data_IF_959868370133
#
_entry.id   IF_959868370133
#
_cell.length_a   1.000
_cell.length_b   1.000
_cell.length_c   1.000
_cell.angle_alpha   90.00
_cell.angle_beta   90.00
_cell.angle_gamma   90.00
#
_symmetry.space_group_name_H-M   'P 1'
#
loop_
_entity.id
_entity.type
_entity.pdbx_description
1 polymer ?
#
# COMPACT_ATOMS: atom_id res chain seq x y z
N UNK A 1 11.30 -32.01 24.70
CA UNK A 1 10.30 -30.95 24.76
C UNK A 1 10.95 -29.67 23.61
N UNK A 2 12.08 -29.78 23.48
CA UNK A 2 13.03 -28.73 22.91
C UNK A 2 13.61 -29.02 21.43
N UNK A 3 13.38 -30.46 21.05
CA UNK A 3 13.23 -30.72 19.58
C UNK A 3 11.97 -30.49 19.15
N UNK A 4 10.70 -30.09 19.58
CA UNK A 4 9.56 -29.17 19.24
C UNK A 4 9.38 -28.02 19.56
N UNK A 5 10.44 -27.31 20.27
CA UNK A 5 10.48 -25.90 20.24
C UNK A 5 11.15 -25.16 18.42
N UNK A 6 12.28 -26.26 18.04
CA UNK A 6 13.22 -26.48 17.06
C UNK A 6 12.18 -26.08 15.53
N UNK A 7 11.73 -27.18 15.71
CA UNK A 7 10.25 -27.25 14.80
C UNK A 7 9.27 -26.31 14.34
N UNK A 8 9.08 -26.06 15.88
CA UNK A 8 7.78 -24.32 15.70
C UNK A 8 8.61 -23.34 15.14
N UNK A 9 9.90 -23.24 15.43
CA UNK A 9 10.28 -22.15 14.81
C UNK A 9 11.18 -22.37 13.29
N UNK A 10 11.27 -23.38 12.90
CA UNK A 10 11.06 -23.93 11.42
C UNK A 10 9.90 -23.36 10.97
N UNK A 11 8.56 -23.73 11.41
CA UNK A 11 7.04 -23.59 11.08
C UNK A 11 7.04 -22.01 11.18
N UNK A 12 7.28 -21.05 11.99
CA UNK A 12 7.32 -19.76 12.03
C UNK A 12 8.23 -19.12 10.71
N UNK A 13 9.21 -19.84 10.60
CA UNK A 13 9.65 -19.11 9.33
C UNK A 13 8.80 -18.95 8.26
N UNK A 14 8.46 -20.63 7.96
CA UNK A 14 7.71 -21.01 6.87
C UNK A 14 6.27 -20.20 6.78
N UNK A 15 6.09 -19.93 7.61
CA UNK A 15 4.70 -19.07 7.59
C UNK A 15 4.91 -17.41 7.67
N UNK A 16 5.98 -17.16 8.00
CA UNK A 16 6.21 -15.91 7.41
C UNK A 16 6.69 -15.87 6.10
N UNK A 17 7.45 -16.66 5.59
CA UNK A 17 7.45 -16.92 4.09
C UNK A 17 6.02 -17.04 3.30
N UNK A 18 5.18 -17.80 3.74
CA UNK A 18 3.80 -17.54 3.07
C UNK A 18 3.30 -15.94 3.35
N UNK A 19 3.24 -15.22 4.72
CA UNK A 19 2.95 -14.01 4.81
C UNK A 19 3.24 -12.98 3.62
N UNK A 20 4.94 -13.22 3.25
CA UNK A 20 5.44 -12.17 2.26
C UNK A 20 5.06 -12.68 0.93
N UNK A 21 4.82 -13.63 0.70
CA UNK A 21 4.32 -13.99 -0.53
C UNK A 21 3.03 -13.58 -1.26
N UNK A 22 1.77 -14.01 0.25
CA UNK A 22 0.62 -12.71 0.13
C UNK A 22 0.86 -11.69 0.74
N UNK A 23 1.85 -10.60 0.53
CA UNK A 23 1.94 -9.95 0.13
C UNK A 23 2.82 -8.97 -0.62
N UNK A 24 3.47 -9.63 -1.37
CA UNK A 24 4.15 -9.40 -2.86
C UNK A 24 2.62 -9.93 -3.66
N UNK A 25 2.29 -10.80 -3.90
CA UNK A 25 0.98 -10.17 -4.86
C UNK A 25 -0.23 -9.57 -4.36
N UNK A 26 -0.74 -9.16 -2.68
CA UNK A 26 -1.40 -7.78 -3.18
C UNK A 26 -0.35 -6.63 -3.54
N UNK A 27 0.52 -6.80 -3.82
CA UNK A 27 1.46 -5.21 -4.34
C UNK A 27 1.28 -5.45 -5.47
N UNK A 28 1.31 -6.67 -6.54
CA UNK A 28 1.15 -6.42 -7.34
C UNK A 28 -0.41 -6.26 -8.16
N UNK A 29 -1.41 -7.02 -7.41
CA UNK A 29 -2.76 -6.36 -7.43
C UNK A 29 -2.71 -4.50 -7.18
N UNK A 30 -2.56 -4.34 -6.01
CA UNK A 30 -2.58 -2.54 -6.13
C UNK A 30 -1.47 -2.13 -7.31
N UNK A 31 -0.64 -2.37 -7.80
CA UNK A 31 0.09 -1.78 -8.72
C UNK A 31 -1.00 -2.03 -10.37
N UNK A 32 -1.71 -3.11 -10.34
CA UNK A 32 -2.48 -3.06 -11.22
C UNK A 32 -3.76 -1.93 -11.60
N UNK A 33 -4.37 -2.08 -9.88
CA UNK A 33 -5.27 -1.17 -9.83
C UNK A 33 -4.65 0.28 -9.84
N UNK A 34 -3.71 0.53 -9.33
CA UNK A 34 -2.92 1.93 -9.49
C UNK A 34 -2.87 1.99 -11.33
N UNK A 35 -2.72 1.30 -12.09
CA UNK A 35 -2.75 1.81 -13.47
C UNK A 35 -4.10 1.49 -14.28
N UNK A 36 -4.89 0.96 -13.23
CA UNK A 36 -6.13 1.23 -14.17
C UNK A 36 -6.93 2.61 -13.65
N UNK A 37 -7.54 3.17 -14.82
CA UNK A 37 -8.15 4.56 -15.00
C UNK A 37 -9.56 4.61 -14.06
N UNK A 38 -9.77 3.49 -13.90
CA UNK A 38 -11.09 2.85 -13.62
C UNK A 38 -11.45 2.60 -11.62
N UNK A 39 -9.90 2.80 -11.28
CA UNK A 39 -10.15 2.05 -9.75
C UNK A 39 -11.03 2.79 -8.82
N UNK A 40 -11.93 2.11 -7.89
CA UNK A 40 -12.66 3.31 -7.26
C UNK A 40 -11.99 2.89 -5.60
N UNK A 41 -11.78 4.56 -4.72
CA UNK A 41 -11.43 4.02 -3.50
C UNK A 41 -11.51 3.43 -2.77
N UNK A 42 -12.92 2.65 -2.52
CA UNK A 42 -13.01 0.88 -1.43
C UNK A 42 -12.39 -0.15 -2.29
N UNK A 43 -12.33 -0.36 -3.34
CA UNK A 43 -10.85 -1.31 -4.41
C UNK A 43 -9.86 -1.19 -3.87
N UNK A 44 -9.45 0.28 -3.59
CA UNK A 44 -7.79 0.65 -3.11
C UNK A 44 -7.97 0.57 -1.85
N UNK A 45 -8.65 0.90 -0.58
CA UNK A 45 -8.68 0.61 0.61
C UNK A 45 -9.09 -1.19 1.25
N UNK A 46 -9.46 -1.83 0.37
CA UNK A 46 -9.47 -3.40 0.71
C UNK A 46 -8.45 -4.21 -0.01
N UNK A 47 -7.37 -3.35 -0.41
CA UNK A 47 -6.03 -3.80 -0.75
C UNK A 47 -5.27 -4.16 0.30
N UNK A 48 -4.98 -2.29 0.63
CA UNK A 48 -4.93 -1.22 2.02
C UNK A 48 -4.87 -2.14 3.62
N UNK A 49 -6.02 -2.16 3.56
CA UNK A 49 -6.56 -3.23 4.62
C UNK A 49 -5.99 -4.43 4.63
N UNK A 50 -6.39 -5.26 3.61
CA UNK A 50 -5.42 -6.40 3.45
C UNK A 50 -4.04 -6.59 3.72
N UNK A 51 -3.47 -6.31 3.40
CA UNK A 51 -1.99 -5.73 3.64
C UNK A 51 -1.74 -5.08 5.13
N UNK A 52 -2.43 -4.70 5.76
CA UNK A 52 -2.05 -4.00 6.95
C UNK A 52 -2.34 -5.25 8.00
N UNK A 53 -3.07 -6.06 7.66
CA UNK A 53 -3.56 -7.42 8.34
C UNK A 53 -2.59 -8.58 8.61
N UNK A 54 -1.46 -8.46 7.35
CA UNK A 54 -1.08 -9.22 7.02
C UNK A 54 0.52 -8.72 7.96
N UNK A 55 0.90 -7.26 7.66
CA UNK A 55 2.17 -6.81 8.60
C UNK A 55 1.80 -7.01 9.73
N UNK A 56 0.68 -7.32 10.07
CA UNK A 56 0.42 -7.35 12.19
C UNK A 56 0.66 -9.17 11.78
N UNK A 57 0.10 -9.81 11.56
CA UNK A 57 0.59 -11.19 11.15
C UNK A 57 1.98 -11.25 11.39
N UNK A 58 2.51 -10.52 10.53
CA UNK A 58 4.00 -10.44 10.38
C UNK A 58 4.96 -10.31 11.82
N UNK A 59 4.50 -9.40 12.56
CA UNK A 59 4.82 -8.84 13.46
C UNK A 59 4.78 -9.74 14.81
N UNK A 60 3.80 -10.20 14.90
CA UNK A 60 3.37 -11.32 15.89
C UNK A 60 4.14 -12.63 15.45
N UNK A 61 4.43 -12.94 14.49
CA UNK A 61 5.08 -14.12 13.97
C UNK A 61 6.55 -13.96 14.42
N UNK A 62 7.24 -12.62 14.41
CA UNK A 62 8.34 -11.96 14.59
C UNK A 62 8.54 -11.88 15.89
N UNK A 63 7.55 -11.63 16.69
CA UNK A 63 7.53 -11.83 18.03
C UNK A 63 7.80 -12.94 19.20
N UNK A 64 7.19 -13.90 18.05
CA UNK A 64 7.19 -15.24 18.38
C UNK A 64 7.72 -15.83 18.59
N UNK A 65 8.89 -15.42 17.21
CA UNK A 65 10.08 -16.09 16.70
C UNK A 65 11.21 -15.82 18.02
N UNK A 66 11.40 -14.99 18.17
CA UNK A 66 12.39 -13.99 19.32
C UNK A 66 12.29 -14.53 20.44
N UNK A 67 11.03 -14.67 21.12
CA UNK A 67 10.61 -15.26 22.11
C UNK A 67 11.25 -16.98 22.36
N UNK A 68 11.04 -17.72 21.13
CA UNK A 68 11.59 -19.39 21.05
C UNK A 68 12.89 -19.26 20.98
N UNK A 69 13.42 -18.38 19.97
CA UNK A 69 14.49 -18.21 19.93
C UNK A 69 15.74 -18.14 21.27
N UNK A 70 15.45 -16.91 21.66
CA UNK A 70 16.55 -16.67 23.43
C UNK A 70 16.10 -17.95 23.94
N UNK A 71 15.39 -18.83 23.79
CA UNK A 71 14.91 -20.09 25.25
C UNK A 71 16.15 -21.24 24.35
N UNK A 72 15.96 -21.06 23.00
CA UNK A 72 16.55 -22.37 22.79
C UNK A 72 18.05 -21.86 22.00
N UNK A 73 18.61 -21.24 22.28
CA UNK A 73 19.83 -19.89 21.60
C UNK A 73 20.95 -20.98 22.40
N UNK A 74 21.47 -21.04 23.71
CA UNK A 74 22.40 -21.64 24.33
C UNK A 74 22.11 -23.23 23.73
N UNK A 75 21.30 -23.94 23.71
CA UNK A 75 20.70 -25.56 23.22
C UNK A 75 21.44 -25.52 21.73
N UNK A 76 21.19 -24.28 20.73
CA UNK A 76 21.53 -24.77 19.91
C UNK A 76 22.93 -24.34 19.61
N UNK A 77 23.23 -23.82 20.59
CA UNK A 77 24.95 -23.27 20.41
C UNK A 77 25.64 -24.45 21.08
N UNK A 78 25.39 -25.13 21.99
CA UNK A 78 25.67 -26.17 22.92
C UNK A 78 25.84 -27.58 21.93
N UNK A 79 24.52 -27.43 21.54
CA UNK A 79 24.83 -29.20 20.05
C UNK A 79 24.76 -29.17 19.01
N UNK A 80 25.13 -27.86 18.08
CA UNK A 80 25.22 -27.67 16.85
C UNK A 80 25.17 -28.80 16.24
N UNK A 81 26.49 -29.57 16.15
CA UNK A 81 26.30 -30.85 15.01
C UNK A 81 25.21 -31.86 15.52
N UNK A 82 24.52 -31.58 16.34
CA UNK A 82 23.25 -32.34 16.56
C UNK A 82 22.04 -31.42 15.82
N UNK A 83 21.85 -30.37 16.09
CA UNK A 83 20.58 -29.15 15.24
C UNK A 83 21.23 -29.09 13.87
N UNK A 84 22.34 -29.63 13.33
CA UNK A 84 22.97 -28.77 12.29
C UNK A 84 22.28 -28.48 10.82
N UNK A 85 21.24 -29.66 10.79
CA UNK A 85 20.32 -29.78 9.72
C UNK A 85 19.18 -28.86 9.54
N UNK A 86 18.47 -28.79 10.85
CA UNK A 86 17.53 -27.62 11.60
C UNK A 86 18.28 -26.17 11.38
N UNK A 87 19.27 -25.88 12.07
CA UNK A 87 20.05 -24.56 12.02
C UNK A 87 19.98 -23.97 10.25
N UNK A 88 20.57 -25.27 9.06
CA UNK A 88 20.73 -24.69 8.20
C UNK A 88 19.08 -24.74 7.49
N UNK A 89 18.48 -25.32 7.68
CA UNK A 89 17.10 -25.17 7.25
C UNK A 89 16.44 -23.91 7.36
N UNK A 90 16.39 -23.49 8.67
CA UNK A 90 16.41 -22.09 9.71
C UNK A 90 17.01 -21.23 8.45
N UNK A 91 18.40 -21.14 8.17
CA UNK A 91 19.23 -20.33 7.79
C UNK A 91 18.99 -20.05 6.51
N UNK A 92 18.16 -21.17 5.95
CA UNK A 92 17.57 -20.94 4.36
C UNK A 92 16.29 -20.10 4.31
N UNK A 93 15.58 -20.19 5.21
CA UNK A 93 14.30 -19.63 5.47
C UNK A 93 14.46 -18.52 5.62
N UNK A 94 15.69 -17.58 6.69
CA UNK A 94 15.79 -16.36 6.77
C UNK A 94 16.41 -15.66 5.53
N UNK A 95 16.90 -16.59 5.03
CA UNK A 95 17.38 -16.22 3.51
C UNK A 95 16.20 -15.49 2.55
N UNK A 96 15.49 -16.49 2.45
CA UNK A 96 14.22 -16.61 1.36
C UNK A 96 13.54 -15.22 1.71
N UNK A 97 13.15 -15.11 3.12
CA UNK A 97 12.53 -14.08 4.29
C UNK A 97 13.20 -12.84 3.61
N UNK A 98 14.57 -12.75 3.47
CA UNK A 98 15.45 -11.18 3.61
C UNK A 98 15.16 -10.76 1.98
N UNK A 99 15.01 -11.79 1.22
CA UNK A 99 14.90 -11.66 -0.43
C UNK A 99 13.26 -11.20 -0.72
N UNK A 100 12.34 -11.88 -0.23
CA UNK A 100 11.08 -11.18 0.09
C UNK A 100 10.83 -9.95 0.11
N UNK A 101 11.65 -9.97 1.24
CA UNK A 101 11.87 -8.09 2.03
C UNK A 101 12.05 -7.27 1.43
N UNK A 102 13.14 -7.68 0.50
CA UNK A 102 13.75 -6.43 -0.35
C UNK A 102 12.59 -6.60 -1.73
N UNK A 103 12.10 -7.26 -2.28
CA UNK A 103 11.82 -7.53 -3.33
C UNK A 103 10.27 -6.60 -3.15
N UNK A 104 9.56 -6.78 -1.66
CA UNK A 104 9.06 -5.77 -1.46
C UNK A 104 8.50 -4.81 -1.23
N UNK A 105 9.75 -4.41 -0.30
CA UNK A 105 10.23 -2.87 -0.54
C UNK A 105 10.28 -2.23 -1.71
N UNK A 106 10.92 -2.42 -2.75
CA UNK A 106 10.87 -2.31 -4.66
C UNK A 106 9.44 -1.98 -4.83
N UNK A 107 8.40 -3.17 -4.38
CA UNK A 107 7.21 -2.98 -4.99
C UNK A 107 6.28 -2.18 -4.46
N UNK A 108 6.47 -1.88 -3.13
CA UNK A 108 5.85 -0.87 -2.18
C UNK A 108 6.32 0.61 -2.98
N UNK A 109 7.70 1.00 -3.08
CA UNK A 109 8.50 1.83 -3.56
C UNK A 109 7.76 2.49 -4.67
N UNK A 110 7.39 1.37 -5.75
CA UNK A 110 7.10 1.71 -7.28
C UNK A 110 5.52 2.19 -7.15
N UNK A 111 4.69 1.53 -6.15
CA UNK A 111 3.64 1.20 -5.75
C UNK A 111 3.25 3.20 -5.16
N UNK A 112 4.32 3.26 -4.36
CA UNK A 112 3.88 4.92 -3.62
C UNK A 112 4.13 5.73 -4.89
N UNK A 113 4.93 5.72 -5.86
CA UNK A 113 5.49 6.64 -6.72
C UNK A 113 4.09 6.38 -7.13
N UNK A 114 3.14 5.15 -8.49
CA UNK A 114 2.36 5.72 -9.11
C UNK A 114 1.21 6.14 -7.93
N UNK A 115 0.55 5.73 -6.93
CA UNK A 115 0.03 6.44 -6.48
C UNK A 115 -0.04 8.12 -6.01
N UNK A 116 1.55 8.50 -5.76
CA UNK A 116 1.42 9.72 -5.75
C UNK A 116 1.09 10.31 -6.90
N UNK A 117 1.45 9.64 -8.00
CA UNK A 117 1.41 10.45 -9.74
C UNK A 117 -0.41 10.53 -9.71
N UNK A 118 -1.10 9.61 -9.30
CA UNK A 118 -2.46 9.57 -9.59
C UNK A 118 -3.49 10.55 -8.42
N UNK A 119 -3.06 10.85 -7.29
CA UNK A 119 -3.08 11.36 -6.58
C UNK A 119 -3.10 13.06 -7.41
N UNK A 120 -1.70 13.38 -7.75
CA UNK A 120 -1.58 14.89 -8.34
C UNK A 120 -1.83 14.96 -9.49
N UNK A 121 -2.81 13.74 -10.28
CA UNK A 121 -3.61 13.65 -11.10
C UNK A 121 -4.88 14.09 -10.85
N UNK A 122 -5.88 13.69 -10.50
CA UNK A 122 -6.73 13.80 -9.54
C UNK A 122 -6.94 15.48 -8.89
N UNK A 123 -6.16 15.79 -8.31
CA UNK A 123 -5.70 17.27 -8.02
C UNK A 123 -5.76 18.43 -9.05
N UNK A 124 -5.45 18.22 -10.06
CA UNK A 124 -5.12 18.78 -11.16
C UNK A 124 -6.58 18.55 -12.07
N UNK A 125 -7.57 17.90 -12.02
CA UNK A 125 -8.49 17.68 -12.50
C UNK A 125 -9.79 18.43 -11.65
N UNK A 126 -9.59 18.47 -10.48
CA UNK A 126 -10.71 18.83 -9.54
C UNK A 126 -10.35 20.68 -9.84
N UNK A 127 -9.04 20.77 -9.77
CA UNK A 127 -8.58 22.49 -10.38
C UNK A 127 -8.97 23.04 -11.34
N UNK A 128 -9.16 22.32 -12.14
CA UNK A 128 -9.71 22.05 -13.86
C UNK A 128 -10.81 22.55 -13.93
N UNK A 129 -11.78 21.32 -13.14
CA UNK A 129 -12.95 21.76 -13.13
C UNK A 129 -13.87 22.48 -12.14
N UNK A 130 -13.12 23.07 -11.07
CA UNK A 130 -13.69 24.38 -10.48
C UNK A 130 -13.02 25.56 -11.00
N UNK A 131 -12.21 25.46 -12.28
CA UNK A 131 -11.86 26.62 -12.80
C UNK A 131 -12.78 26.69 -14.47
N UNK A 132 -13.38 25.87 -14.53
CA UNK A 132 -14.30 25.83 -15.80
C UNK A 132 -15.36 25.88 -14.88
N UNK A 133 -16.04 25.38 -14.20
CA UNK A 133 -17.35 25.56 -13.46
C UNK A 133 -17.17 27.35 -13.10
N UNK A 134 -16.13 27.55 -12.86
CA UNK A 134 -16.01 29.56 -12.68
C UNK A 134 -15.84 30.20 -13.93
N UNK A 135 -15.71 29.45 -15.04
CA UNK A 135 -15.34 30.51 -16.10
C UNK A 135 -16.69 30.19 -17.01
N UNK A 136 -17.67 28.98 -16.68
CA UNK A 136 -18.88 28.96 -17.42
C UNK A 136 -19.90 29.77 -16.29
N UNK A 137 -19.35 29.89 -15.16
CA UNK A 137 -20.31 30.79 -14.29
C UNK A 137 -20.25 32.47 -14.43
N UNK A 138 -18.30 32.50 -14.84
CA UNK A 138 -18.25 34.14 -15.27
C UNK A 138 -18.87 34.62 -16.86
N UNK A 139 -18.88 33.76 -17.84
CA UNK A 139 -20.00 33.48 -19.25
C UNK A 139 -21.37 33.86 -19.03
N UNK A 140 -21.87 33.37 -18.05
CA UNK A 140 -23.55 33.14 -17.55
C UNK A 140 -23.84 34.76 -16.74
N UNK A 141 -22.80 34.93 -16.13
CA UNK A 141 -23.14 36.41 -15.69
C UNK A 141 -22.32 37.31 -16.81
N UNK A 142 -21.74 37.14 -17.55
CA UNK A 142 -21.94 38.36 -18.53
C UNK A 142 -22.74 38.27 -19.53
N UNK A 143 -23.20 36.87 -19.97
CA UNK A 143 -24.47 37.12 -21.69
C UNK A 143 -25.99 37.98 -20.14
N UNK A 144 -25.44 37.33 -19.45
CA UNK A 144 -26.82 37.85 -18.17
C UNK A 144 -26.90 39.34 -18.16
N UNK A 145 -25.48 39.80 -17.70
CA UNK A 145 -25.56 41.24 -17.79
C UNK A 145 -25.74 41.91 -19.59
N UNK A 146 -25.25 41.24 -20.67
CA UNK A 146 -25.37 41.96 -21.73
C UNK A 146 -27.26 42.13 -22.74
N UNK A 147 -28.10 41.24 -21.46
CA UNK A 147 -29.43 41.49 -21.66
C UNK A 147 -30.69 42.57 -21.16
N UNK A 148 -30.06 43.42 -20.12
CA UNK A 148 -30.47 45.19 -19.85
C UNK A 148 -29.97 46.51 -20.28
N UNK A 149 -29.81 46.16 -21.18
CA UNK A 149 -29.67 47.67 -22.08
C UNK A 149 -31.07 48.21 -21.74
N UNK A 150 -30.65 48.90 -20.83
CA UNK A 150 -32.12 50.16 -20.44
C UNK A 150 -32.66 50.93 -21.87
N UNK A 151 -33.67 50.90 -22.12
CA UNK A 151 -33.98 52.24 -23.09
C UNK A 151 -33.56 53.55 -22.52
N UNK A 152 -32.88 54.74 -22.83
CA UNK A 152 -32.79 55.46 -22.40
C UNK A 152 -34.12 56.33 -23.44
N UNK A 153 -35.70 56.51 -23.81
CA UNK A 153 -36.01 57.00 -24.34
C UNK A 153 -35.90 58.18 -23.90
N UNK A 154 -34.93 58.98 -24.37
CA UNK A 154 -35.08 60.36 -24.92
C UNK A 154 -36.43 61.05 -25.69
N UNK A 155 -37.59 61.05 -24.82
CA UNK A 155 -38.16 62.54 -25.84
C UNK A 155 -38.59 63.52 -24.79
N UNK A 156 -37.36 64.81 -24.99
CA UNK A 156 -37.89 65.99 -25.15
C UNK A 156 -38.91 66.58 -26.17
N UNK A 157 -39.92 66.88 -26.00
CA UNK A 157 -40.45 68.06 -26.23
C UNK A 157 -41.79 68.59 -25.73
N UNK A 158 -41.98 69.67 -25.39
CA UNK A 158 -42.68 70.72 -25.37
C UNK A 158 -43.77 70.92 -24.36
#
# INVERSE_FOLDING_TARGET
MEQTYIAIMIQSLEKKEQVLDKIIELDTVQKNQLEDPNLTPDDFDDVVEQKSKLIEQLDNLDSGFEKLFERVKEELEGNKETYKEEIRIMQDHIRKITDKSVKIQSQEARNKALMTNKFNGIKKQARQVRKGANVASKYYQSMTKTGYVDPQFMDNKK
#
